data_IF_847464948433
#
_entry.id   IF_847464948433
#
_cell.length_a   1.000
_cell.length_b   1.000
_cell.length_c   1.000
_cell.angle_alpha   90.00
_cell.angle_beta   90.00
_cell.angle_gamma   90.00
#
_symmetry.space_group_name_H-M   'P 1'
#
loop_
_entity.id
_entity.type
_entity.pdbx_description
1 polymer ?
#
# COMPACT_ATOMS: atom_id res chain seq x y z
N UNK A 1 -18.27 -2.35 5.25
CA UNK A 1 -17.79 -3.01 6.12
C UNK A 1 -16.48 -4.02 6.49
N UNK A 2 -15.16 -3.32 7.30
CA UNK A 2 -14.21 -3.83 6.59
C UNK A 2 -13.50 -5.26 7.51
N UNK A 3 -13.56 -6.34 7.09
CA UNK A 3 -13.89 -7.29 7.76
C UNK A 3 -11.82 -7.89 7.81
N UNK A 4 -11.49 -8.30 9.07
CA UNK A 4 -9.75 -9.34 8.86
C UNK A 4 -10.22 -10.34 9.11
N UNK A 5 -9.56 -11.29 8.67
CA UNK A 5 -9.45 -12.72 7.92
C UNK A 5 -8.15 -12.93 8.61
N UNK A 6 -8.27 -14.04 8.67
CA UNK A 6 -6.18 -14.86 8.68
C UNK A 6 -5.74 -14.52 7.24
N UNK A 7 -6.23 -14.42 6.04
CA UNK A 7 -6.06 -14.72 5.07
C UNK A 7 -5.64 -12.69 4.35
N UNK A 8 -5.97 -12.09 4.73
CA UNK A 8 -6.21 -10.18 4.74
C UNK A 8 -7.07 -9.68 4.91
N UNK A 9 -6.90 -8.69 4.99
CA UNK A 9 -8.58 -7.80 4.81
C UNK A 9 -9.52 -7.86 4.18
N UNK A 10 -10.82 -7.85 4.03
CA UNK A 10 -11.80 -7.63 3.44
C UNK A 10 -12.71 -7.25 3.21
N UNK A 11 -13.30 -6.65 2.36
CA UNK A 11 -14.74 -5.80 1.99
C UNK A 11 -15.49 -6.36 2.25
N UNK A 12 -16.64 -6.29 3.12
CA UNK A 12 -18.25 -6.83 2.84
C UNK A 12 -19.39 -5.79 3.09
N UNK A 13 -20.19 -5.90 2.50
CA UNK A 13 -21.22 -5.27 2.60
C UNK A 13 -22.85 -5.54 2.09
N UNK A 14 -23.49 -5.80 3.00
CA UNK A 14 -25.18 -6.42 2.95
C UNK A 14 -25.82 -6.11 1.77
N UNK A 15 -26.67 -6.67 0.69
CA UNK A 15 -27.45 -6.59 -0.07
C UNK A 15 -28.50 -6.04 0.48
N UNK A 16 -29.19 -5.12 0.10
CA UNK A 16 -30.80 -4.42 0.39
C UNK A 16 -31.45 -5.53 -0.31
N UNK A 17 -32.64 -5.62 0.52
CA UNK A 17 -33.91 -6.69 0.91
C UNK A 17 -34.44 -6.63 -0.58
N UNK A 18 -34.90 -5.44 -0.77
CA UNK A 18 -35.04 -5.11 -2.64
C UNK A 18 -34.43 -5.70 -3.67
N UNK A 19 -33.00 -5.98 -3.60
CA UNK A 19 -31.91 -6.93 -4.56
C UNK A 19 -31.51 -7.84 -4.53
N UNK A 20 -31.85 -8.68 -3.42
CA UNK A 20 -31.89 -9.81 -2.70
C UNK A 20 -32.16 -10.92 -4.18
N UNK A 21 -33.53 -10.56 -4.64
CA UNK A 21 -34.22 -11.53 -5.34
C UNK A 21 -33.32 -11.71 -6.75
N UNK A 22 -33.09 -10.15 -7.18
CA UNK A 22 -32.21 -10.14 -8.62
C UNK A 22 -30.85 -10.77 -8.29
N UNK A 23 -29.91 -10.22 -7.32
CA UNK A 23 -28.47 -10.92 -7.16
C UNK A 23 -28.27 -11.98 -6.79
N UNK A 24 -29.38 -12.96 -6.49
CA UNK A 24 -29.32 -13.62 -5.27
C UNK A 24 -28.36 -14.23 -4.55
N UNK A 25 -27.49 -12.91 -4.11
CA UNK A 25 -26.64 -12.91 -3.24
C UNK A 25 -27.20 -11.80 -1.52
N UNK A 26 -27.32 -11.96 -0.33
CA UNK A 26 -27.55 -11.38 0.47
C UNK A 26 -26.52 -10.58 1.22
N UNK A 27 -25.22 -10.76 0.22
CA UNK A 27 -24.11 -10.03 0.85
C UNK A 27 -22.73 -10.02 -0.26
N UNK A 28 -22.15 -8.94 -0.75
CA UNK A 28 -21.32 -9.02 -1.07
C UNK A 28 -19.58 -9.00 -0.62
N UNK A 29 -18.73 -9.67 -0.86
CA UNK A 29 -17.27 -9.72 -0.50
C UNK A 29 -16.45 -9.92 -1.26
N UNK A 30 -15.34 -8.73 -1.08
CA UNK A 30 -14.39 -9.03 -1.52
C UNK A 30 -12.60 -9.17 -1.06
N UNK A 31 -12.21 -9.50 -1.42
CA UNK A 31 -10.22 -9.56 -0.90
C UNK A 31 -9.57 -8.17 -1.09
N UNK A 32 -9.22 -7.41 -0.06
CA UNK A 32 -8.62 -6.23 -0.58
C UNK A 32 -7.13 -6.38 -0.80
N UNK A 33 -6.77 -7.97 -0.87
CA UNK A 33 -5.38 -8.12 -0.72
C UNK A 33 -4.30 -7.12 -0.61
N UNK A 34 -4.26 -7.40 0.64
CA UNK A 34 -3.17 -6.33 1.89
C UNK A 34 -3.23 -7.06 3.00
N UNK A 35 -2.20 -6.98 3.79
CA UNK A 35 -2.27 -7.06 5.29
C UNK A 35 -1.95 -6.07 6.22
N UNK A 36 -2.06 -4.79 5.01
CA UNK A 36 -1.93 -3.41 5.93
C UNK A 36 -3.44 -2.88 6.18
N UNK A 37 -3.79 -2.27 7.38
CA UNK A 37 -4.98 -1.48 7.64
C UNK A 37 -5.35 -0.33 6.71
N UNK A 38 -4.69 0.97 7.08
CA UNK A 38 -4.49 1.89 5.97
C UNK A 38 -4.81 1.51 4.54
N UNK A 39 -4.43 1.04 3.92
CA UNK A 39 -4.55 0.29 2.78
C UNK A 39 -5.44 0.08 2.70
N UNK A 40 -5.82 -1.21 3.12
CA UNK A 40 -7.27 -1.78 3.38
C UNK A 40 -8.07 -0.80 3.51
N UNK A 41 -7.92 0.23 4.20
CA UNK A 41 -9.46 1.48 4.55
C UNK A 41 -9.61 2.16 3.05
N UNK A 42 -7.98 2.75 2.45
CA UNK A 42 -8.15 3.43 1.28
C UNK A 42 -9.07 2.01 -0.07
N UNK A 43 -8.42 0.62 -0.27
CA UNK A 43 -9.52 -0.27 -0.88
C UNK A 43 -10.79 -0.51 -0.51
N UNK A 44 -10.85 -0.75 0.73
CA UNK A 44 -12.21 -0.68 0.84
C UNK A 44 -13.54 0.43 0.88
N UNK A 45 -13.00 1.83 0.70
CA UNK A 45 -13.48 2.99 0.32
C UNK A 45 -13.90 2.87 -0.81
N UNK A 46 -13.43 2.97 -2.06
CA UNK A 46 -13.19 2.44 -3.14
C UNK A 46 -13.93 1.57 -3.70
N UNK A 47 -14.00 0.36 -3.05
CA UNK A 47 -14.90 -0.62 -3.61
C UNK A 47 -16.32 -0.39 -2.99
N UNK A 48 -16.74 0.40 -1.98
CA UNK A 48 -18.10 1.04 -1.24
C UNK A 48 -18.90 2.05 -2.33
N UNK A 49 -17.66 2.90 -2.84
CA UNK A 49 -18.29 3.74 -3.81
C UNK A 49 -19.03 2.92 -5.23
N UNK A 50 -17.85 1.75 -6.06
CA UNK A 50 -18.45 1.02 -7.06
C UNK A 50 -20.03 0.33 -6.62
N UNK A 51 -19.61 -0.10 -5.34
CA UNK A 51 -20.57 -0.89 -4.98
C UNK A 51 -22.07 -0.11 -4.36
N UNK A 52 -21.70 0.87 -4.47
CA UNK A 52 -23.06 1.93 -4.17
C UNK A 52 -23.65 2.14 -5.55
N UNK A 53 -23.02 2.49 -6.71
CA UNK A 53 -23.26 2.64 -7.76
C UNK A 53 -24.09 1.41 -8.58
N UNK A 54 -23.71 0.56 -7.90
CA UNK A 54 -24.34 -0.75 -8.77
C UNK A 54 -25.91 -0.91 -8.11
N UNK A 55 -25.59 -0.45 -6.49
CA UNK A 55 -27.16 -0.48 -6.23
C UNK A 55 -28.01 0.68 -6.86
N UNK A 56 -27.40 2.11 -7.06
CA UNK A 56 -28.17 2.92 -7.90
C UNK A 56 -28.80 2.58 -9.20
N UNK A 57 -27.52 1.93 -10.04
CA UNK A 57 -28.09 1.53 -11.57
C UNK A 57 -28.81 0.05 -11.17
N UNK A 58 -29.16 -0.63 -10.51
CA UNK A 58 -30.15 -1.12 -10.20
C UNK A 58 -31.60 -0.89 -9.95
N UNK A 59 -31.27 0.01 -9.05
CA UNK A 59 -32.77 0.54 -8.34
C UNK A 59 -33.40 1.65 -9.62
N UNK A 60 -32.49 2.46 -10.82
CA UNK A 60 -32.97 2.72 -12.09
C UNK A 60 -33.71 1.42 -12.72
N UNK A 61 -32.83 0.50 -13.19
CA UNK A 61 -32.92 -0.42 -13.96
C UNK A 61 -34.27 -0.95 -13.31
N UNK A 62 -34.59 -0.93 -11.94
CA UNK A 62 -36.17 -1.24 -11.65
C UNK A 62 -37.24 -0.25 -11.34
N UNK A 63 -36.94 1.01 -11.26
CA UNK A 63 -37.98 1.92 -11.39
C UNK A 63 -38.64 2.34 -13.05
N UNK A 64 -37.53 2.10 -13.84
CA UNK A 64 -37.97 1.97 -15.45
C UNK A 64 -39.13 1.05 -15.75
N UNK A 65 -38.97 -0.37 -14.97
CA UNK A 65 -39.85 -1.31 -14.81
C UNK A 65 -40.99 -1.20 -14.32
N UNK A 66 -41.79 -0.10 -13.74
CA UNK A 66 -42.37 0.21 -12.95
C UNK A 66 -43.31 1.53 -13.04
N UNK A 67 -42.62 2.21 -14.37
CA UNK A 67 -43.15 2.99 -15.15
C UNK A 67 -43.99 2.36 -16.50
N UNK A 68 -43.53 1.24 -16.86
CA UNK A 68 -43.94 0.51 -18.17
C UNK A 68 -44.93 -0.76 -17.59
N UNK A 69 -44.23 -0.93 -16.57
CA UNK A 69 -45.59 -2.01 -15.45
C UNK A 69 -46.78 -1.39 -15.37
N UNK A 70 -46.81 -0.27 -15.04
CA UNK A 70 -48.08 0.34 -14.86
C UNK A 70 -49.58 0.55 -16.12
N UNK A 71 -48.46 1.02 -17.26
CA UNK A 71 -49.01 1.04 -18.87
C UNK A 71 -49.75 -0.37 -19.08
N UNK A 72 -48.45 -1.33 -18.50
CA UNK A 72 -48.99 -2.44 -18.66
C UNK A 72 -49.79 -3.44 -17.81
N UNK A 73 -49.99 -3.17 -16.85
CA UNK A 73 -51.21 -3.51 -15.66
C UNK A 73 -52.73 -2.95 -16.23
N UNK A 74 -52.60 -2.08 -17.11
CA UNK A 74 -54.17 -1.73 -17.88
C UNK A 74 -54.14 -2.67 -19.01
N UNK A 75 -53.41 -3.45 -19.51
CA UNK A 75 -52.82 -4.17 -20.71
C UNK A 75 -53.74 -6.20 -19.85
N UNK A 76 -52.82 -5.95 -18.94
CA UNK A 76 -53.10 -7.46 -17.77
C UNK A 76 -54.24 -7.27 -17.05
N UNK A 77 -55.28 -6.70 -16.90
CA UNK A 77 -56.65 -7.07 -16.67
C UNK A 77 -57.35 -8.14 -17.82
N UNK A 78 -56.87 -8.09 -18.59
CA UNK A 78 -57.34 -8.93 -19.59
C UNK A 78 -56.42 -10.32 -19.68
N UNK A 79 -55.37 -10.55 -18.93
CA UNK A 79 -54.79 -11.82 -19.14
C UNK A 79 -54.20 -12.40 -18.35
N UNK A 80 -54.99 -12.54 -16.96
CA UNK A 80 -55.05 -12.91 -15.84
C UNK A 80 -55.82 -14.35 -15.27
N UNK A 81 -55.08 -14.96 -16.42
CA UNK A 81 -55.19 -16.24 -16.37
C UNK A 81 -54.12 -17.65 -16.39
N UNK A 82 -52.78 -17.11 -16.69
CA UNK A 82 -52.02 -17.86 -17.09
C UNK A 82 -50.80 -17.06 -16.32
N UNK A 83 -49.71 -18.30 -15.70
CA UNK A 83 -48.64 -18.40 -15.88
C UNK A 83 -47.69 -17.22 -14.78
N UNK A 84 -47.41 -17.13 -13.25
CA UNK A 84 -45.82 -17.67 -12.83
C UNK A 84 -44.84 -16.75 -12.89
N UNK A 85 -44.54 -15.90 -12.46
CA UNK A 85 -43.30 -15.71 -12.07
C UNK A 85 -41.93 -15.82 -13.33
N UNK A 86 -42.09 -15.02 -14.53
CA UNK A 86 -41.02 -14.77 -15.26
C UNK A 86 -40.71 -13.20 -15.49
N UNK A 87 -39.79 -12.78 -14.92
CA UNK A 87 -38.64 -11.73 -15.08
C UNK A 87 -39.03 -11.29 -16.82
N UNK A 88 -38.86 -10.58 -17.23
CA UNK A 88 -39.36 -10.70 -18.94
C UNK A 88 -37.82 -10.46 -19.54
N UNK A 89 -37.28 -11.34 -20.42
CA UNK A 89 -36.31 -11.39 -20.80
C UNK A 89 -35.36 -10.52 -21.13
N UNK A 90 -35.79 -9.79 -21.10
CA UNK A 90 -34.78 -8.30 -21.94
C UNK A 90 -34.36 -7.66 -20.08
N UNK A 91 -34.95 -7.86 -19.33
CA UNK A 91 -35.04 -7.42 -18.05
C UNK A 91 -33.96 -8.00 -17.32
N UNK A 92 -33.78 -8.90 -17.74
CA UNK A 92 -32.86 -9.97 -17.07
C UNK A 92 -31.31 -9.97 -17.71
N UNK A 93 -31.26 -9.35 -19.43
CA UNK A 93 -29.78 -9.15 -19.92
C UNK A 93 -29.90 -8.06 -19.23
N UNK A 94 -30.38 -6.73 -19.26
CA UNK A 94 -29.92 -6.01 -18.21
C UNK A 94 -29.19 -5.65 -17.25
N UNK A 95 -29.54 -6.51 -16.20
CA UNK A 95 -29.13 -6.48 -14.92
C UNK A 95 -27.88 -7.63 -14.93
N UNK A 96 -27.50 -8.78 -15.50
CA UNK A 96 -26.56 -9.31 -16.35
C UNK A 96 -25.57 -8.15 -16.46
N UNK A 97 -26.23 -7.40 -17.14
CA UNK A 97 -24.82 -6.34 -17.87
C UNK A 97 -24.46 -5.24 -17.10
N UNK A 98 -25.33 -4.85 -16.05
CA UNK A 98 -24.68 -4.03 -14.88
C UNK A 98 -23.84 -5.11 -13.97
N UNK A 99 -24.43 -5.99 -13.22
CA UNK A 99 -23.40 -7.18 -12.56
C UNK A 99 -22.28 -7.31 -13.17
N UNK A 100 -22.12 -7.65 -14.64
CA UNK A 100 -20.70 -7.45 -15.21
C UNK A 100 -20.03 -6.22 -15.43
N UNK A 101 -20.90 -4.99 -15.63
CA UNK A 101 -19.73 -4.30 -15.17
C UNK A 101 -19.23 -4.04 -14.20
N UNK A 102 -19.97 -3.87 -12.92
CA UNK A 102 -19.46 -3.87 -11.76
C UNK A 102 -18.29 -5.09 -11.30
N UNK A 103 -18.37 -6.26 -11.82
CA UNK A 103 -17.55 -7.03 -11.52
C UNK A 103 -16.09 -6.67 -12.05
N UNK A 104 -16.64 -6.05 -13.67
CA UNK A 104 -15.30 -6.13 -14.64
C UNK A 104 -14.48 -4.62 -13.92
N UNK A 105 -15.28 -3.94 -13.14
CA UNK A 105 -14.77 -2.46 -12.47
C UNK A 105 -13.83 -2.73 -11.30
N UNK A 106 -14.53 -3.98 -10.47
CA UNK A 106 -13.74 -4.46 -9.09
C UNK A 106 -12.43 -5.15 -9.61
N UNK A 107 -12.16 -6.43 -10.76
CA UNK A 107 -11.29 -6.64 -11.09
C UNK A 107 -10.41 -5.49 -11.65
N UNK A 108 -10.83 -4.57 -12.50
CA UNK A 108 -9.73 -3.56 -13.22
C UNK A 108 -9.19 -2.71 -11.49
N UNK A 109 -9.84 -2.58 -10.99
CA UNK A 109 -9.88 -1.80 -9.50
C UNK A 109 -8.42 -2.30 -8.85
N UNK A 110 -8.90 -3.81 -8.79
CA UNK A 110 -7.72 -5.15 -8.23
C UNK A 110 -6.19 -4.90 -8.64
N UNK A 111 -6.61 -4.59 -10.13
CA UNK A 111 -5.45 -4.81 -11.02
C UNK A 111 -4.30 -3.45 -10.82
N UNK A 112 -5.16 -2.33 -10.91
CA UNK A 112 -4.78 -1.18 -10.40
C UNK A 112 -4.00 -1.25 -9.13
N UNK A 113 -4.21 -1.67 -8.03
CA UNK A 113 -3.53 -1.98 -7.19
C UNK A 113 -2.58 -2.59 -6.57
N UNK A 114 -2.25 -3.88 -7.74
CA UNK A 114 -1.31 -4.79 -8.34
C UNK A 114 0.10 -3.89 -8.50
N UNK A 115 -0.03 -2.77 -9.97
CA UNK A 115 0.60 -2.82 -10.74
C UNK A 115 0.70 -1.35 -9.63
N UNK A 116 0.18 -0.82 -8.68
CA UNK A 116 0.81 0.35 -7.78
C UNK A 116 1.62 -0.21 -7.25
N UNK A 117 1.42 -1.62 -6.06
CA UNK A 117 2.56 -1.58 -5.55
C UNK A 117 3.56 -2.49 -5.84
N UNK A 118 3.18 -2.90 -7.54
CA UNK A 118 4.80 -2.96 -7.96
C UNK A 118 5.54 -1.46 -8.45
N UNK A 119 5.19 -0.67 -8.87
CA UNK A 119 5.77 0.48 -8.82
C UNK A 119 6.50 0.88 -7.80
N UNK A 120 5.85 0.89 -6.79
CA UNK A 120 6.22 1.36 -5.00
C UNK A 120 7.45 0.55 -4.87
N UNK A 121 7.83 -0.92 -5.37
CA UNK A 121 8.60 -1.73 -4.99
C UNK A 121 9.71 -1.23 -6.01
N UNK A 122 9.36 -1.47 -7.23
CA UNK A 122 10.51 -0.98 -8.14
C UNK A 122 11.15 0.61 -8.06
N UNK A 123 10.57 1.12 -7.64
CA UNK A 123 11.21 3.35 -6.56
C UNK A 123 11.76 2.72 -6.00
N UNK A 124 11.49 1.76 -5.02
CA UNK A 124 12.46 1.74 -3.77
C UNK A 124 13.25 0.63 -3.95
N UNK A 125 13.59 -0.14 -4.64
CA UNK A 125 15.05 -0.58 -5.37
C UNK A 125 15.80 -0.08 -5.97
N UNK A 126 14.74 1.29 -7.02
CA UNK A 126 15.99 2.21 -7.69
C UNK A 126 16.78 2.85 -6.65
N UNK A 127 16.10 3.54 -5.74
CA UNK A 127 16.67 4.17 -4.65
C UNK A 127 17.80 3.64 -4.30
N UNK A 128 17.40 2.20 -3.54
CA UNK A 128 18.42 1.23 -3.29
C UNK A 128 19.94 1.07 -3.72
N UNK A 129 19.56 0.87 -5.04
CA UNK A 129 20.38 0.72 -6.23
C UNK A 129 21.40 2.19 -6.39
N UNK A 130 20.62 3.22 -6.22
CA UNK A 130 21.48 4.49 -6.21
C UNK A 130 22.21 4.43 -4.93
N UNK A 131 21.76 4.68 -3.93
CA UNK A 131 22.27 4.61 -2.64
C UNK A 131 23.48 3.63 -2.67
N UNK A 132 23.52 2.12 -2.88
CA UNK A 132 24.63 0.96 -3.05
C UNK A 132 25.79 1.91 -3.75
N UNK A 133 25.44 2.54 -4.94
CA UNK A 133 26.69 3.19 -5.93
C UNK A 133 27.08 3.97 -5.98
N UNK A 134 26.82 4.68 -4.90
CA UNK A 134 27.34 5.99 -4.21
C UNK A 134 28.20 5.48 -3.09
N UNK A 135 27.50 4.39 -2.46
CA UNK A 135 28.86 4.11 -1.31
C UNK A 135 30.14 3.30 -2.09
N UNK A 136 29.88 2.43 -3.22
CA UNK A 136 30.68 1.85 -3.92
C UNK A 136 31.79 3.13 -4.25
N UNK A 137 31.50 4.05 -4.63
CA UNK A 137 32.16 4.72 -4.54
C UNK A 137 33.05 5.71 -4.24
N UNK A 138 32.61 5.88 -2.76
CA UNK A 138 32.96 6.75 -1.68
C UNK A 138 33.63 5.80 -0.50
N UNK A 139 33.45 4.77 -0.59
CA UNK A 139 33.53 3.37 0.19
C UNK A 139 35.69 3.36 -0.06
N UNK A 140 36.14 3.52 -0.74
CA UNK A 140 37.61 3.62 -1.12
C UNK A 140 38.53 5.01 -0.52
N UNK A 141 37.37 6.21 -0.52
CA UNK A 141 37.61 7.43 0.05
C UNK A 141 37.71 7.46 1.15
N UNK A 142 36.92 6.69 1.91
CA UNK A 142 37.14 6.46 3.42
C UNK A 142 37.85 5.99 3.59
N UNK A 143 37.76 4.48 3.62
CA UNK A 143 38.73 3.63 3.34
C UNK A 143 40.42 4.14 3.68
N UNK A 144 40.63 4.59 2.37
CA UNK A 144 42.22 5.63 2.35
C UNK A 144 42.32 6.98 3.40
N UNK A 145 41.47 7.42 3.86
CA UNK A 145 40.88 8.28 5.09
C UNK A 145 41.34 7.97 6.58
N UNK A 146 40.89 6.49 6.35
CA UNK A 146 40.71 6.20 7.94
C UNK A 146 42.42 5.18 7.38
N UNK A 147 42.86 4.52 7.01
CA UNK A 147 44.64 4.58 6.50
C UNK A 147 45.62 5.51 7.04
N UNK A 148 44.81 7.06 6.43
CA UNK A 148 45.60 7.91 6.93
C UNK A 148 45.91 8.19 8.29
N UNK A 149 44.89 8.13 8.67
CA UNK A 149 44.55 8.47 10.68
C UNK A 149 45.18 7.57 11.16
N UNK A 150 45.48 6.20 10.77
CA UNK A 150 46.11 5.20 11.61
C UNK A 150 47.51 5.56 11.42
N UNK A 151 47.68 5.97 10.21
CA UNK A 151 49.46 5.77 9.96
C UNK A 151 50.11 7.17 11.48
N UNK A 152 48.69 8.53 11.13
CA UNK A 152 49.04 9.82 11.68
C UNK A 152 49.09 8.86 13.72
N UNK A 153 48.09 8.48 13.67
CA UNK A 153 48.20 7.68 15.33
C UNK A 153 49.22 6.99 15.75
N UNK A 154 49.81 6.37 14.67
CA UNK A 154 51.12 5.19 14.84
C UNK A 154 52.25 5.91 15.06
N UNK A 155 52.59 7.26 13.97
CA UNK A 155 53.22 8.01 14.44
C UNK A 155 53.42 8.97 15.96
N UNK A 156 52.18 9.41 16.12
CA UNK A 156 52.26 9.71 17.69
C UNK A 156 52.54 8.90 18.87
N UNK A 157 52.18 8.09 18.66
CA UNK A 157 52.64 6.51 19.26
C UNK A 157 53.93 6.35 19.22
N UNK A 158 54.71 6.49 18.48
CA UNK A 158 56.22 5.82 18.20
C UNK A 158 56.98 7.61 18.82
N UNK A 159 56.32 9.27 18.59
CA UNK A 159 56.72 9.95 18.84
C UNK A 159 56.71 10.37 20.25
N UNK A 160 55.66 10.32 21.15
CA UNK A 160 55.17 10.32 22.23
C UNK A 160 55.86 9.62 23.17
N UNK A 161 56.88 7.97 22.93
CA UNK A 161 57.46 7.57 23.48
C UNK A 161 58.63 8.46 23.64
N UNK A 162 58.87 9.48 22.49
CA UNK A 162 60.21 9.99 22.41
C UNK A 162 60.33 11.07 23.52
N UNK A 163 59.04 11.97 24.17
CA UNK A 163 59.09 12.85 24.72
C UNK A 163 59.39 13.04 26.07
N UNK A 164 59.59 11.67 26.74
CA UNK A 164 59.77 11.44 27.91
C UNK A 164 60.84 10.73 28.30
N UNK A 165 61.68 11.46 28.08
CA UNK A 165 63.17 10.82 28.87
C UNK A 165 63.62 12.35 29.50
N UNK A 166 63.74 11.75 30.63
CA UNK A 166 63.83 12.96 32.12
C UNK A 166 65.19 13.32 32.05
N UNK A 167 65.04 14.89 31.94
CA UNK A 167 66.17 15.88 31.75
C UNK A 167 67.04 15.57 32.95
N UNK A 168 68.35 15.03 32.66
CA UNK A 168 69.77 14.69 33.50
C UNK A 168 69.93 15.97 33.75
N UNK A 169 69.93 16.36 35.73
CA UNK A 169 69.83 17.10 36.51
C UNK A 169 71.28 17.39 36.41
N UNK A 170 72.32 17.71 35.94
CA UNK A 170 73.68 18.24 36.18
C UNK A 170 73.86 19.41 37.09
N UNK A 171 74.26 18.66 38.27
CA UNK A 171 74.34 19.64 39.63
C UNK A 171 76.15 19.18 39.90
N UNK A 172 77.13 20.21 39.95
CA UNK A 172 78.08 19.96 40.62
C UNK A 172 78.79 21.36 40.12
N UNK A 173 78.56 22.70 41.24
CA UNK A 173 78.69 22.62 42.45
C UNK A 173 80.44 23.73 42.67
N UNK A 174 79.91 24.95 42.70
CA UNK A 174 80.80 25.85 44.27
C UNK A 174 82.93 25.57 43.30
N UNK A 175 83.32 26.62 42.84
CA UNK A 175 84.66 27.34 44.16
C UNK A 175 84.44 28.87 43.84
N UNK A 176 84.18 29.13 45.14
CA UNK A 176 84.84 30.71 45.16
C UNK A 176 86.00 30.63 47.04
N UNK A 177 87.00 30.71 46.32
CA UNK A 177 87.96 31.19 47.34
C UNK A 177 88.32 32.66 47.34
N UNK A 178 88.32 33.00 48.77
CA UNK A 178 88.97 34.69 48.84
C UNK A 178 90.47 35.10 48.71
N UNK A 179 90.92 35.69 47.79
CA UNK A 179 91.99 36.42 48.37
C UNK A 179 92.44 37.58 49.38
N UNK A 180 93.08 37.59 49.95
CA UNK A 180 93.55 38.88 50.96
C UNK A 180 93.65 40.23 50.21
#
# INVERSE_FOLDING_TARGET
>A
MLIRLQSGFHFRRGIPARFRPALGKREIWHSLETLDRNLARTRACAMYGLTSQLFECISLAMSSSEETSSLNKAVETFQEALATSDLHPVQQDLFQSIVQTYDSEIQALKARYKTMNAEHLLARMEDHQRVSSVLEKIGPEINALMDIIHKIKKIFEKHGTRLVQPIQKTSFRKHLEPQK
#
